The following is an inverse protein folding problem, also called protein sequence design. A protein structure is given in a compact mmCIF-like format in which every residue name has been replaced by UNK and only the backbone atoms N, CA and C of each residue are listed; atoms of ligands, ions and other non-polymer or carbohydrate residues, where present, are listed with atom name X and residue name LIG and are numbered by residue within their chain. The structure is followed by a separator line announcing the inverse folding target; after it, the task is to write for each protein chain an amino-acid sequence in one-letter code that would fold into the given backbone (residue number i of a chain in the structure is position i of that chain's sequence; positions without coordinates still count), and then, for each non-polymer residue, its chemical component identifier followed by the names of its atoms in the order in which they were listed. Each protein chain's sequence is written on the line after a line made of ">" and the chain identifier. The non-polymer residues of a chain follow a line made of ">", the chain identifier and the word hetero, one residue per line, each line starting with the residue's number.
data_IF_273668650334
#
_entry.id   IF_273668650334
#
_cell.length_a   1.000
_cell.length_b   1.000
_cell.length_c   1.000
_cell.angle_alpha   90.00
_cell.angle_beta   90.00
_cell.angle_gamma   90.00
#
_symmetry.space_group_name_H-M   'P 1'
#
loop_
_entity.id
_entity.type
_entity.pdbx_description
1 polymer ?
#
# COMPACT_ATOMS: atom_id res chain seq x y z
N UNK A 1 -22.39 5.33 1.48
CA UNK A 1 -22.01 4.78 3.21
C UNK A 1 -21.62 5.98 3.72
N UNK A 2 -20.67 6.94 3.31
CA UNK A 2 -20.13 7.69 4.57
C UNK A 2 -21.12 8.44 4.79
N UNK A 3 -22.42 9.31 4.14
CA UNK A 3 -23.58 10.02 4.33
C UNK A 3 -24.17 8.96 5.09
N UNK A 4 -24.61 8.20 5.57
CA UNK A 4 -24.94 7.03 6.40
C UNK A 4 -24.76 6.88 7.98
N UNK A 5 -23.10 6.65 7.67
CA UNK A 5 -22.48 7.13 9.03
C UNK A 5 -22.71 8.38 9.67
N UNK A 6 -22.48 9.34 8.76
CA UNK A 6 -22.61 10.55 9.23
C UNK A 6 -24.42 11.27 10.02
N UNK A 7 -25.35 9.89 9.26
CA UNK A 7 -26.49 10.60 9.45
C UNK A 7 -26.43 9.71 10.98
N UNK A 8 -25.71 8.85 11.48
CA UNK A 8 -25.76 8.06 12.10
C UNK A 8 -25.63 8.69 13.29
N UNK A 9 -24.42 9.53 12.71
CA UNK A 9 -23.83 10.48 13.89
C UNK A 9 -24.84 11.52 14.38
N UNK A 10 -25.59 12.13 13.32
CA UNK A 10 -26.51 13.55 13.81
C UNK A 10 -27.69 12.64 14.11
N UNK A 11 -28.50 11.66 13.91
CA UNK A 11 -29.58 11.29 14.54
C UNK A 11 -29.50 10.29 15.62
N UNK A 12 -28.16 9.79 16.30
CA UNK A 12 -28.40 9.41 17.39
C UNK A 12 -28.48 10.08 18.52
N UNK A 13 -29.85 10.11 19.49
CA UNK A 13 -30.32 11.37 20.46
C UNK A 13 -28.74 10.87 21.89
N UNK A 14 -28.54 9.66 22.21
CA UNK A 14 -27.67 9.41 23.34
C UNK A 14 -26.69 8.57 22.46
N UNK A 15 -25.06 9.22 22.42
CA UNK A 15 -23.99 8.41 21.73
C UNK A 15 -22.91 8.64 23.10
N UNK A 16 -22.91 7.03 23.60
CA UNK A 16 -21.51 7.36 24.39
C UNK A 16 -20.46 7.83 23.75
N UNK A 17 -19.54 8.04 24.51
CA UNK A 17 -18.67 9.09 24.29
C UNK A 17 -17.79 7.85 22.94
N UNK A 18 -17.54 6.59 23.74
CA UNK A 18 -17.04 5.40 23.08
C UNK A 18 -17.90 5.36 21.91
N UNK A 19 -19.28 5.51 21.61
CA UNK A 19 -19.92 5.28 19.93
C UNK A 19 -19.51 6.51 19.72
N UNK A 20 -19.13 7.52 19.56
CA UNK A 20 -18.79 9.03 19.09
C UNK A 20 -17.57 8.45 18.27
N UNK A 21 -16.91 8.06 19.18
CA UNK A 21 -15.38 7.82 18.76
C UNK A 21 -14.99 6.66 17.73
N UNK A 22 -16.20 5.62 17.66
CA UNK A 22 -15.87 4.42 17.16
C UNK A 22 -16.63 4.63 15.78
N UNK A 23 -17.63 5.98 15.51
CA UNK A 23 -18.54 6.45 14.38
C UNK A 23 -17.12 7.33 13.82
N UNK A 24 -16.67 8.18 14.53
CA UNK A 24 -15.91 8.87 14.17
C UNK A 24 -14.65 8.33 13.45
N UNK A 25 -14.01 7.34 14.01
CA UNK A 25 -12.90 6.40 13.37
C UNK A 25 -13.44 5.85 11.57
N UNK A 26 -14.85 5.72 11.96
CA UNK A 26 -15.35 5.09 10.53
C UNK A 26 -15.25 5.83 9.41
N UNK A 27 -15.65 7.10 9.86
CA UNK A 27 -15.84 8.03 9.00
C UNK A 27 -14.14 8.43 8.47
N UNK A 28 -12.93 8.23 9.60
CA UNK A 28 -11.78 8.66 8.74
C UNK A 28 -11.07 7.44 7.88
N UNK A 29 -11.92 6.29 8.27
CA UNK A 29 -11.32 5.38 7.54
C UNK A 29 -11.92 5.45 6.13
N UNK A 30 -13.44 5.46 5.58
CA UNK A 30 -13.39 5.84 4.48
C UNK A 30 -12.72 6.93 3.63
N UNK A 31 -12.69 7.99 4.67
CA UNK A 31 -12.00 9.00 4.15
C UNK A 31 -10.34 8.86 3.39
N UNK A 32 -9.87 8.01 4.43
CA UNK A 32 -8.31 7.72 3.83
C UNK A 32 -8.67 6.65 2.15
N UNK A 33 -9.49 5.82 2.54
CA UNK A 33 -9.84 5.30 1.31
C UNK A 33 -10.08 5.61 -0.24
N UNK A 34 -10.97 7.13 -0.15
CA UNK A 34 -11.34 7.96 -0.98
C UNK A 34 -10.14 9.38 -1.41
N UNK A 35 -9.35 9.24 -0.29
CA UNK A 35 -8.25 10.00 -0.78
C UNK A 35 -7.65 9.19 -1.70
N UNK A 36 -7.38 7.99 -1.19
CA UNK A 36 -6.29 6.90 -2.01
C UNK A 36 -7.12 6.83 -3.41
N UNK A 37 -8.12 6.61 -3.25
CA UNK A 37 -8.68 6.59 -5.19
C UNK A 37 -8.59 7.77 -5.75
N UNK A 38 -8.43 9.03 -5.30
CA UNK A 38 -8.49 9.78 -5.58
C UNK A 38 -7.56 10.46 -6.00
N UNK A 39 -6.10 10.13 -4.96
CA UNK A 39 -4.83 10.05 -5.69
C UNK A 39 -4.88 9.11 -6.92
N UNK A 40 -5.15 7.92 -7.21
CA UNK A 40 -4.82 6.42 -7.64
C UNK A 40 -5.66 7.64 -9.14
N UNK A 41 -6.81 7.91 -8.92
CA UNK A 41 -7.16 8.77 -10.14
C UNK A 41 -6.61 9.51 -10.90
N UNK A 42 -6.49 10.70 -9.90
CA UNK A 42 -5.93 11.94 -10.06
C UNK A 42 -3.78 11.91 -10.94
N UNK A 43 -3.13 11.40 -10.17
CA UNK A 43 -2.18 10.95 -10.15
C UNK A 43 -1.82 9.63 -11.28
N UNK A 44 -2.54 8.96 -11.63
CA UNK A 44 -2.77 7.89 -12.55
C UNK A 44 -1.38 8.05 -13.59
N UNK A 45 -1.26 9.35 -15.03
CA UNK A 45 -0.42 9.26 -15.51
C UNK A 45 1.12 8.79 -14.50
N UNK A 46 1.34 9.77 -13.81
CA UNK A 46 2.74 10.03 -13.20
C UNK A 46 3.20 8.57 -12.31
N UNK A 47 2.15 7.95 -11.91
CA UNK A 47 2.18 6.47 -11.24
C UNK A 47 2.39 5.28 -12.23
N UNK A 48 2.05 5.35 -13.21
CA UNK A 48 2.51 4.79 -14.61
C UNK A 48 3.46 4.98 -15.05
N UNK A 49 3.67 6.35 -15.37
CA UNK A 49 5.30 6.44 -15.90
C UNK A 49 6.20 6.17 -14.52
N UNK A 50 5.90 6.55 -13.78
CA UNK A 50 6.93 5.77 -12.37
C UNK A 50 7.27 4.08 -12.62
N UNK A 51 6.16 3.53 -12.43
CA UNK A 51 5.99 2.12 -13.05
C UNK A 51 6.95 1.59 -14.44
N UNK A 52 6.77 2.53 -14.97
CA UNK A 52 7.77 1.92 -16.53
C UNK A 52 8.76 2.18 -16.07
N UNK A 53 8.97 3.66 -15.67
CA UNK A 53 10.66 3.96 -15.87
C UNK A 53 11.46 2.86 -14.90
N UNK A 54 10.91 2.85 -14.01
CA UNK A 54 11.29 1.56 -12.65
C UNK A 54 11.49 0.28 -13.42
N UNK A 55 10.79 -0.50 -14.45
CA UNK A 55 10.85 -1.40 -15.23
C UNK A 55 12.01 -1.43 -16.26
N UNK A 56 12.03 -0.28 -16.73
CA UNK A 56 13.20 0.11 -17.97
C UNK A 56 14.72 0.44 -17.25
N UNK A 57 14.46 1.24 -15.92
CA UNK A 57 15.87 1.64 -15.37
C UNK A 57 16.57 1.01 -14.71
N UNK A 58 15.42 0.01 -13.71
CA UNK A 58 16.43 -0.58 -12.72
C UNK A 58 17.36 -1.80 -13.16
N UNK A 59 18.71 -1.81 -12.68
CA UNK A 59 19.52 -2.75 -13.00
C UNK A 59 18.69 -4.31 -12.83
N UNK A 60 19.02 -5.20 -13.42
CA UNK A 60 18.64 -6.80 -13.26
C UNK A 60 19.45 -7.03 -12.31
N UNK A 61 19.14 -7.86 -11.53
CA UNK A 61 20.04 -8.35 -10.33
C UNK A 61 20.81 -9.60 -11.00
N UNK A 62 20.69 -10.48 -11.97
CA UNK A 62 21.52 -11.14 -12.97
C UNK A 62 22.29 -10.85 -13.37
N UNK A 63 22.83 -9.16 -13.67
CA UNK A 63 24.07 -9.05 -14.60
C UNK A 63 25.12 -8.36 -13.14
N UNK A 64 25.07 -8.59 -11.62
CA UNK A 64 25.63 -8.69 -11.20
C UNK A 64 27.01 -9.67 -10.94
N UNK A 65 28.22 -8.97 -11.36
CA UNK A 65 29.01 -10.06 -11.13
C UNK A 65 29.63 -11.16 -9.91
N UNK A 66 29.09 -10.12 -8.45
CA UNK A 66 29.40 -10.50 -7.32
C UNK A 66 27.92 -11.14 -6.94
N UNK A 67 28.62 -12.79 -6.61
CA UNK A 67 27.67 -13.73 -6.10
C UNK A 67 27.35 -13.39 -5.27
N UNK A 68 27.83 -12.63 -3.96
CA UNK A 68 27.57 -12.55 -2.58
C UNK A 68 26.54 -11.36 -2.47
N UNK A 69 26.98 -9.94 -3.24
CA UNK A 69 25.60 -9.01 -3.32
C UNK A 69 24.52 -9.99 -4.12
N UNK A 70 24.79 -10.79 -5.29
CA UNK A 70 23.64 -11.06 -5.89
C UNK A 70 22.52 -12.13 -4.75
N UNK A 71 23.12 -13.18 -3.81
CA UNK A 71 22.52 -13.57 -3.33
C UNK A 71 21.71 -12.55 -2.05
N UNK A 72 22.56 -11.63 -1.36
CA UNK A 72 21.48 -10.80 -0.33
C UNK A 72 20.81 -9.75 -1.31
N UNK A 73 20.88 -9.54 -2.43
CA UNK A 73 19.34 -9.06 -3.11
C UNK A 73 18.14 -10.12 -2.98
N UNK A 74 18.91 -11.38 -3.52
CA UNK A 74 17.48 -12.59 -3.61
C UNK A 74 16.51 -12.61 -2.06
N UNK A 75 17.71 -12.53 -0.97
CA UNK A 75 17.49 -12.88 0.37
C UNK A 75 16.37 -11.75 0.35
N UNK A 76 16.62 -10.45 0.20
CA UNK A 76 15.79 -9.22 0.47
C UNK A 76 14.09 -9.12 -0.15
N UNK A 77 14.24 -9.42 -1.51
CA UNK A 77 13.46 -9.57 -2.55
C UNK A 77 12.68 -10.70 -1.70
N UNK A 78 12.84 -12.01 -1.00
CA UNK A 78 12.39 -13.16 -0.66
C UNK A 78 11.78 -12.47 0.36
N UNK A 79 12.57 -12.05 1.32
CA UNK A 79 12.18 -11.17 3.20
C UNK A 79 10.55 -10.15 2.11
N UNK A 80 10.72 -9.34 1.38
CA UNK A 80 9.41 -8.75 0.71
C UNK A 80 8.36 -9.20 0.49
N UNK A 81 8.64 -10.28 -0.70
CA UNK A 81 7.68 -11.15 -0.72
C UNK A 81 6.83 -11.91 0.15
N UNK A 82 7.74 -12.52 1.38
CA UNK A 82 7.16 -12.64 3.13
C UNK A 82 6.64 -11.44 3.71
N UNK A 83 7.21 -10.61 3.92
CA UNK A 83 6.16 -9.22 4.34
C UNK A 83 4.92 -9.20 3.79
N UNK A 84 4.97 -8.76 2.12
CA UNK A 84 3.97 -8.69 2.00
C UNK A 84 2.66 -9.99 2.42
N UNK A 85 2.88 -11.06 2.42
CA UNK A 85 1.89 -12.60 2.48
C UNK A 85 1.59 -12.28 3.93
N UNK A 86 2.57 -11.74 4.77
CA UNK A 86 2.30 -11.86 6.34
C UNK A 86 0.88 -10.65 6.34
N UNK A 87 1.32 -9.68 5.41
CA UNK A 87 0.47 -8.15 5.96
C UNK A 87 -0.76 -8.38 4.96
N UNK A 88 -0.79 -9.40 4.17
CA UNK A 88 -1.92 -9.62 3.63
C UNK A 88 -2.77 -10.52 4.25
N UNK A 89 -2.13 -11.32 4.95
CA UNK A 89 -3.21 -12.50 6.28
C UNK A 89 -3.94 -11.57 7.28
N UNK A 90 -2.54 -10.71 7.60
CA UNK A 90 -3.29 -9.67 8.94
C UNK A 90 -4.31 -9.19 8.79
N UNK A 91 -4.59 -8.15 7.57
CA UNK A 91 -5.28 -7.85 7.29
C UNK A 91 -6.38 -8.31 6.99
N UNK A 92 -6.49 -9.38 6.09
CA UNK A 92 -7.49 -10.64 6.02
C UNK A 92 -8.37 -11.03 7.31
N UNK A 93 -7.33 -11.37 8.57
CA UNK A 93 -8.30 -11.53 9.46
C UNK A 93 -8.37 -10.23 10.44
N UNK A 94 -8.07 -9.24 10.28
CA UNK A 94 -8.42 -7.91 10.91
C UNK A 94 -10.07 -7.20 10.23
N UNK A 95 -10.01 -7.94 8.52
CA UNK A 95 -11.26 -7.43 8.30
C UNK A 95 -12.46 -8.50 8.39
N UNK A 96 -12.14 -9.66 8.83
CA UNK A 96 -13.26 -10.48 8.86
C UNK A 96 -13.67 -10.13 9.98
N UNK A 97 -12.27 -9.80 11.27
CA UNK A 97 -13.03 -9.60 12.73
C UNK A 97 -13.59 -8.56 12.78
N UNK A 98 -13.67 -7.22 12.32
CA UNK A 98 -14.31 -6.09 12.13
C UNK A 98 -15.60 -5.93 11.36
N UNK A 99 -15.61 -6.80 10.85
CA UNK A 99 -16.89 -7.28 9.58
C UNK A 99 -17.57 -7.99 10.72
N UNK A 100 -17.66 -9.32 11.09
CA UNK A 100 -17.95 -10.12 11.01
C UNK A 100 -18.01 -10.36 12.76
N UNK A 101 -17.23 -10.03 13.50
CA UNK A 101 -16.80 -10.40 15.22
C UNK A 101 -17.96 -9.56 15.74
N UNK A 102 -18.67 -8.49 15.58
CA UNK A 102 -19.71 -7.78 16.52
C UNK A 102 -21.26 -8.77 16.15
N UNK A 103 -21.15 -9.20 14.83
CA UNK A 103 -22.83 -10.09 14.63
C UNK A 103 -22.48 -11.32 15.28
N UNK A 104 -21.30 -12.15 15.31
CA UNK A 104 -21.22 -13.01 15.98
C UNK A 104 -21.34 -13.39 17.29
N UNK A 105 -20.78 -12.46 17.60
CA UNK A 105 -20.87 -12.41 19.30
C UNK A 105 -22.23 -11.88 19.78
N UNK A 106 -22.66 -10.66 18.92
CA UNK A 106 -24.34 -10.00 19.70
C UNK A 106 -25.18 -10.91 19.38
N UNK A 107 -25.35 -11.32 17.85
CA UNK A 107 -26.21 -12.10 16.99
C UNK A 107 -27.76 -11.24 16.92
N UNK A 108 -27.72 -9.72 16.97
CA UNK A 108 -28.79 -8.67 16.91
C UNK A 108 -28.56 -8.37 15.71
N UNK A 109 -29.46 -7.69 15.13
CA UNK A 109 -29.76 -7.20 13.87
C UNK A 109 -30.06 -5.40 13.58
N UNK A 110 -29.04 -5.00 14.50
CA UNK A 110 -28.90 -3.57 15.38
C UNK A 110 -28.09 -2.88 14.24
N UNK A 111 -27.95 -1.36 13.91
CA UNK A 111 -27.54 -0.52 13.42
C UNK A 111 -26.14 -0.61 13.34
N UNK A 112 -25.28 -0.86 14.73
CA UNK A 112 -24.17 -0.89 15.77
C UNK A 112 -23.87 -2.01 15.24
N UNK A 113 -24.06 -3.39 14.68
CA UNK A 113 -23.75 -4.28 14.34
C UNK A 113 -23.85 -4.43 12.79
N UNK A 114 -23.75 -3.64 12.19
CA UNK A 114 -23.32 -2.99 10.48
C UNK A 114 -22.21 -3.48 10.35
N UNK A 115 -21.23 -3.50 8.97
CA UNK A 115 -19.70 -3.38 9.01
C UNK A 115 -19.83 -2.42 9.78
N UNK A 116 -20.06 -1.12 8.60
CA UNK A 116 -19.78 0.33 9.22
C UNK A 116 -20.52 0.37 9.94
N UNK A 117 -20.58 0.87 11.24
CA UNK A 117 -22.19 1.59 12.29
C UNK A 117 -22.10 2.53 11.35
N UNK A 118 -23.86 2.78 10.76
CA UNK A 118 -24.54 3.38 9.65
C UNK A 118 -26.04 3.18 10.36
N UNK A 119 -26.72 4.77 10.02
CA UNK A 119 -28.42 4.42 9.80
C UNK A 119 -28.81 3.56 8.69
N UNK A 120 -29.76 2.29 9.39
CA UNK A 120 -30.74 1.80 8.57
C UNK A 120 -31.66 2.69 8.27
N UNK A 121 -31.95 3.20 7.12
CA UNK A 121 -33.40 3.54 6.82
C UNK A 121 -34.41 2.81 6.95
N UNK A 122 -35.96 3.53 7.38
CA UNK A 122 -37.02 2.69 8.03
C UNK A 122 -37.82 1.97 6.94
N UNK A 123 -37.73 2.12 5.60
CA UNK A 123 -37.91 1.44 4.40
C UNK A 123 -37.08 0.22 3.62
N UNK A 124 -35.42 0.10 4.36
CA UNK A 124 -34.67 -0.50 4.37
C UNK A 124 -34.34 -2.50 5.33
N UNK A 125 -34.21 -3.01 5.30
CA UNK A 125 -34.10 -4.13 5.64
C UNK A 125 -32.80 -4.40 6.39
N UNK A 126 -32.19 -4.53 7.69
CA UNK A 126 -30.83 -4.90 7.76
C UNK A 126 -30.24 -5.68 6.79
N UNK A 127 -30.41 -6.47 6.46
CA UNK A 127 -29.67 -7.61 5.17
C UNK A 127 -29.59 -6.96 4.00
N UNK A 128 -30.17 -6.24 3.85
CA UNK A 128 -30.12 -6.10 2.58
C UNK A 128 -28.82 -4.80 2.57
N UNK A 129 -29.25 -3.98 3.35
CA UNK A 129 -28.49 -2.30 3.92
C UNK A 129 -27.08 -3.61 4.28
N UNK A 130 -26.81 -4.38 4.58
CA UNK A 130 -25.41 -5.17 5.09
C UNK A 130 -25.11 -5.95 4.16
N UNK A 131 -25.48 -6.33 2.88
CA UNK A 131 -25.58 -7.00 1.90
C UNK A 131 -24.72 -5.61 1.23
N UNK A 132 -25.22 -4.46 0.89
CA UNK A 132 -25.00 -3.73 0.29
C UNK A 132 -23.66 -2.74 0.58
N UNK A 133 -23.44 -2.87 2.06
CA UNK A 133 -22.03 -2.58 2.92
C UNK A 133 -20.96 -3.85 1.89
N UNK A 134 -21.27 -4.65 1.79
CA UNK A 134 -20.07 -5.79 1.69
C UNK A 134 -19.49 -5.24 0.30
N UNK A 135 -20.06 -4.67 -0.43
CA UNK A 135 -18.98 -4.23 -1.88
C UNK A 135 -17.89 -3.12 -1.35
N UNK A 136 -18.27 -1.64 -0.61
CA UNK A 136 -17.15 -0.67 -0.13
C UNK A 136 -16.25 -1.72 1.03
N UNK A 137 -17.20 -2.43 1.79
CA UNK A 137 -16.41 -3.02 2.51
C UNK A 137 -15.28 -3.91 1.96
N UNK A 138 -15.66 -4.88 0.74
CA UNK A 138 -14.44 -5.46 0.52
C UNK A 138 -13.54 -4.62 -0.16
N UNK A 139 -13.96 -3.96 -1.39
CA UNK A 139 -13.41 -2.99 -1.91
C UNK A 139 -12.35 -1.72 -1.33
N UNK A 140 -12.45 -1.43 -0.43
CA UNK A 140 -11.80 -0.49 0.35
C UNK A 140 -10.35 -0.87 1.54
N UNK A 141 -10.01 -2.20 2.28
CA UNK A 141 -8.85 -2.66 2.11
C UNK A 141 -8.27 -3.08 1.39
N UNK A 142 -8.87 -3.64 0.19
CA UNK A 142 -7.95 -3.92 -1.02
C UNK A 142 -7.05 -2.98 -1.78
N UNK A 143 -7.80 -1.80 -1.66
CA UNK A 143 -7.19 -0.31 -2.64
C UNK A 143 -6.00 -0.01 -1.40
N UNK A 144 -6.53 0.16 -0.55
CA UNK A 144 -5.41 0.63 0.76
C UNK A 144 -4.39 -0.21 0.74
N UNK A 145 -4.37 -1.66 0.87
CA UNK A 145 -3.34 -2.91 0.86
C UNK A 145 -2.62 -2.71 -0.62
N UNK A 146 -2.76 -2.65 -1.60
CA UNK A 146 -2.81 -2.30 -3.12
C UNK A 146 -1.56 -1.52 -2.97
N UNK A 147 -2.18 0.25 -2.47
CA UNK A 147 -1.02 1.13 -2.48
C UNK A 147 -0.41 0.98 -1.81
N UNK A 148 -0.36 0.79 -0.31
CA UNK A 148 0.37 0.35 0.88
C UNK A 148 1.38 -0.29 0.38
N UNK A 149 1.12 -1.42 -0.35
CA UNK A 149 2.26 -2.41 -0.96
C UNK A 149 3.13 -1.90 -2.30
N UNK A 150 2.47 -1.36 -3.04
CA UNK A 150 3.23 -0.57 -4.46
C UNK A 150 4.28 0.43 -3.80
N UNK A 151 3.67 1.56 -2.93
CA UNK A 151 4.70 2.28 -2.25
C UNK A 151 5.75 1.92 -1.79
N UNK A 152 5.42 0.72 -0.68
CA UNK A 152 7.01 0.36 -0.04
C UNK A 152 7.52 -0.81 -0.78
N UNK A 153 7.07 -1.73 -1.62
CA UNK A 153 7.91 -2.04 -2.86
C UNK A 153 8.34 -1.51 -3.44
N UNK A 154 8.33 -0.10 -4.27
CA UNK A 154 8.89 0.81 -4.99
C UNK A 154 10.24 1.56 -3.56
N UNK A 155 9.87 1.92 -2.82
CA UNK A 155 11.35 2.03 -1.68
C UNK A 155 12.17 1.75 -1.45
N UNK A 156 11.21 0.11 -1.44
CA UNK A 156 12.34 -1.39 -0.95
C UNK A 156 13.39 -1.57 -2.41
N UNK A 157 12.56 -1.42 -3.26
CA UNK A 157 13.69 -2.21 -4.90
C UNK A 157 14.72 -0.28 -4.83
N UNK A 158 14.09 0.25 -4.95
CA UNK A 158 15.01 1.75 -4.83
C UNK A 158 15.80 1.77 -3.92
N UNK A 159 16.08 1.15 -2.89
CA UNK A 159 16.72 0.74 -1.98
C UNK A 159 17.66 -0.25 -2.54
N UNK A 160 17.51 -1.29 -2.58
CA UNK A 160 18.40 -1.90 -3.53
C UNK A 160 19.34 -1.41 -4.64
N UNK A 161 18.47 -0.27 -5.49
CA UNK A 161 19.34 -0.30 -6.28
C UNK A 161 20.53 0.87 -5.69
N UNK A 162 20.15 1.43 -5.35
CA UNK A 162 21.09 2.05 -4.26
C UNK A 162 22.55 0.94 -3.82
N UNK A 163 21.56 0.21 -3.48
CA UNK A 163 23.45 -0.87 -2.83
C UNK A 163 23.28 -1.55 -3.99
N UNK A 164 23.45 -1.98 -5.35
CA UNK A 164 23.65 -2.19 -6.36
C UNK A 164 24.55 -1.30 -6.88
N UNK A 165 24.36 0.08 -6.97
CA UNK A 165 24.55 1.46 -7.34
C UNK A 165 26.16 1.37 -6.72
N UNK A 166 26.29 1.59 -5.29
CA UNK A 166 27.06 1.46 -4.64
C UNK A 166 28.31 0.36 -5.22
N UNK A 167 28.34 -0.86 -5.14
CA UNK A 167 28.98 -2.01 -5.43
C UNK A 167 29.37 -1.36 -6.68
N UNK A 168 28.88 -1.40 -7.77
CA UNK A 168 29.36 -0.89 -9.22
C UNK A 168 30.35 -0.02 -9.08
N UNK A 169 29.75 1.10 -8.33
CA UNK A 169 31.08 1.98 -8.23
C UNK A 169 32.50 2.18 -7.73
N UNK A 170 32.45 1.14 -6.65
CA UNK A 170 33.28 0.30 -5.78
C UNK A 170 34.25 -0.65 -6.58
N UNK A 171 33.62 -1.30 -7.57
CA UNK A 171 34.45 -1.99 -8.59
C UNK A 171 34.92 -1.49 -9.40
N UNK A 172 34.77 0.04 -10.00
CA UNK A 172 34.92 0.33 -11.04
C UNK A 172 36.50 1.16 -10.60
N UNK A 173 36.53 1.96 -9.28
CA UNK A 173 37.89 2.34 -8.47
C UNK A 173 38.81 1.53 -8.31
N UNK A 174 38.00 0.17 -8.18
CA UNK A 174 39.39 -1.12 -8.09
C UNK A 174 39.67 -1.75 -8.56
N UNK A 175 39.51 -1.90 -10.05
CA UNK A 175 39.85 -2.41 -11.37
C UNK A 175 40.47 -1.73 -12.43
N UNK A 176 40.86 -0.27 -11.92
CA UNK A 176 41.20 1.09 -12.42
C UNK A 176 42.36 0.76 -13.26
N UNK A 177 43.16 -0.27 -14.25
CA UNK A 177 43.54 -0.35 -15.27
C UNK A 177 43.80 0.39 -16.51
N UNK A 178 42.29 0.80 -17.40
CA UNK A 178 42.02 1.67 -18.14
C UNK A 178 41.36 2.58 -18.21
N UNK A 179 41.40 4.06 -18.60
CA UNK A 179 40.75 5.16 -18.06
C UNK A 179 39.53 5.55 -18.69
N UNK A 180 39.82 4.97 -20.54
CA UNK A 180 38.27 5.31 -21.23
C UNK A 180 37.11 4.22 -20.54
N UNK A 181 37.78 3.22 -20.42
CA UNK A 181 36.29 2.08 -19.74
C UNK A 181 36.24 2.67 -18.55
N UNK A 182 36.88 2.86 -17.68
CA UNK A 182 35.99 3.74 -16.63
C UNK A 182 35.39 4.80 -16.15
N UNK A 183 35.54 5.71 -17.48
CA UNK A 183 34.75 7.13 -18.01
C UNK A 183 33.48 6.31 -18.16
N UNK A 184 33.28 5.77 -18.92
CA UNK A 184 32.06 5.32 -20.01
C UNK A 184 31.36 4.53 -18.63
N UNK A 185 31.69 3.43 -18.10
CA UNK A 185 30.90 2.89 -16.68
C UNK A 185 30.59 4.30 -15.00
N UNK A 186 31.94 5.27 -15.56
CA UNK A 186 30.99 5.97 -14.43
C UNK A 186 30.08 6.99 -14.64
N UNK A 187 29.80 7.20 -16.65
CA UNK A 187 28.78 8.05 -16.76
C UNK A 187 27.74 6.97 -16.44
N UNK A 188 27.76 5.59 -17.01
CA UNK A 188 26.36 4.86 -16.66
C UNK A 188 25.97 4.72 -15.14
N UNK A 189 27.14 4.97 -14.08
CA UNK A 189 26.44 4.49 -12.98
C UNK A 189 26.18 6.07 -12.35
N UNK A 190 25.96 7.48 -12.88
CA UNK A 190 26.04 8.66 -12.35
C UNK A 190 24.84 9.01 -13.64
N UNK A 191 24.50 8.50 -14.82
CA UNK A 191 23.26 8.45 -15.02
C UNK A 191 21.91 7.80 -14.18
N UNK A 192 22.38 6.60 -13.76
CA UNK A 192 21.29 5.39 -12.84
C UNK A 192 21.24 6.61 -11.06
N UNK A 193 22.31 7.39 -10.55
CA UNK A 193 22.02 7.70 -9.73
C UNK A 193 21.53 8.91 -9.65
N UNK A 194 21.54 9.79 -10.79
CA UNK A 194 20.61 10.86 -11.39
C UNK A 194 19.21 10.20 -11.20
N UNK A 195 18.84 9.01 -11.93
CA UNK A 195 17.20 8.68 -12.02
C UNK A 195 17.12 8.35 -10.69
N UNK A 196 17.83 7.61 -9.92
CA UNK A 196 17.02 7.14 -8.27
C UNK A 196 17.36 8.54 -7.77
N UNK A 197 17.81 9.46 -7.80
CA UNK A 197 17.52 10.73 -7.07
C UNK A 197 16.68 11.64 -7.53
N UNK A 198 16.05 11.52 -9.08
CA UNK A 198 15.46 12.19 -10.06
C UNK A 198 13.47 11.50 -9.48
N UNK A 199 13.80 10.20 -9.04
CA UNK A 199 12.28 9.88 -8.72
C UNK A 199 11.68 10.38 -7.06
N UNK A 200 12.70 10.99 -6.27
CA UNK A 200 12.81 12.44 -5.23
C UNK A 200 11.89 13.57 -5.49
N UNK A 201 12.06 13.82 -7.41
CA UNK A 201 11.24 15.26 -7.51
C UNK A 201 10.08 15.36 -7.94
#
# INVERSE_FOLDING_TARGET
>A
MTYLVVMLFLYSEDKTFIGAVACFTNILAQLHVVLYVTALYVLRPNILYLLKSIQHQFWEIENCKDFKLQLDCYKTLHVLKWKYRIFCTLLFFCVLTYYYGRILESKETTPENMMFESYIPKWMNFWVMFAWQHLPAYGFPVIELAMDFTVFSIVSLTAMQFRLLRHEMEVIFKDSKDGIFVMDKFRKCSEHLTFLLGLKR
#
